data_IF_468027418400
#
_entry.id   IF_468027418400
#
_cell.length_a   1.000
_cell.length_b   1.000
_cell.length_c   1.000
_cell.angle_alpha   90.00
_cell.angle_beta   90.00
_cell.angle_gamma   90.00
#
_symmetry.space_group_name_H-M   'P 1'
#
loop_
_entity.id
_entity.type
_entity.pdbx_description
1 polymer ?
#
# COMPACT_ATOMS: atom_id res chain seq x y z
N UNK A 1 -9.02 12.82 13.68
CA UNK A 1 -8.46 12.50 12.43
C UNK A 1 -8.82 10.92 13.05
N UNK A 2 -7.76 10.61 14.20
CA UNK A 2 -7.63 9.21 14.48
C UNK A 2 -9.30 8.22 14.46
N UNK A 3 -9.92 8.98 15.17
CA UNK A 3 -11.76 8.68 15.41
C UNK A 3 -11.50 8.32 13.58
N UNK A 4 -11.70 9.06 12.58
CA UNK A 4 -12.18 9.05 11.36
C UNK A 4 -11.97 7.67 10.62
N UNK A 5 -10.15 7.56 10.95
CA UNK A 5 -9.37 6.49 10.47
C UNK A 5 -10.05 5.16 11.16
N UNK A 6 -10.20 5.11 11.99
CA UNK A 6 -10.59 4.01 12.81
C UNK A 6 -12.17 3.64 12.08
N UNK A 7 -13.37 4.89 11.96
CA UNK A 7 -14.34 4.06 11.26
C UNK A 7 -14.14 4.05 9.78
N UNK A 8 -13.38 4.59 8.88
CA UNK A 8 -12.95 3.81 7.70
C UNK A 8 -12.40 2.98 7.60
N UNK A 9 -11.47 2.20 8.47
CA UNK A 9 -11.14 1.47 8.63
C UNK A 9 -12.20 0.02 8.82
N UNK A 10 -12.77 0.40 9.24
CA UNK A 10 -14.00 -0.67 9.86
C UNK A 10 -14.97 -0.89 8.11
N UNK A 11 -15.32 0.19 7.61
CA UNK A 11 -16.18 0.19 6.42
C UNK A 11 -14.94 -0.81 5.66
N UNK A 12 -13.24 -0.47 5.56
CA UNK A 12 -12.61 -1.02 4.39
C UNK A 12 -12.45 -2.40 4.91
N UNK A 13 -13.10 -3.29 6.07
CA UNK A 13 -13.32 -4.37 6.62
C UNK A 13 -14.29 -4.91 5.97
N UNK A 14 -15.00 -4.40 5.80
CA UNK A 14 -16.03 -5.15 5.48
C UNK A 14 -16.26 -5.92 4.25
N UNK A 15 -17.16 -6.38 4.54
CA UNK A 15 -17.21 -7.94 2.98
C UNK A 15 -18.25 -7.56 1.74
N UNK A 16 -19.21 -6.24 2.23
CA UNK A 16 -19.79 -6.04 1.11
C UNK A 16 -18.87 -5.34 0.66
N UNK A 17 -18.41 -5.35 -1.04
CA UNK A 17 -17.78 -4.63 -1.82
C UNK A 17 -17.70 -2.78 -1.44
N UNK A 18 -18.99 -2.72 -2.11
CA UNK A 18 -19.18 -1.56 -2.05
C UNK A 18 -18.97 -0.53 -0.75
N UNK A 19 -18.80 -0.69 0.04
CA UNK A 19 -19.03 -0.62 1.88
C UNK A 19 -17.29 -0.29 2.07
N UNK A 20 -16.33 -1.81 1.68
CA UNK A 20 -15.26 -1.56 1.60
C UNK A 20 -14.55 -0.36 0.50
N UNK A 21 -14.97 -0.41 -0.32
CA UNK A 21 -14.10 0.88 -1.61
C UNK A 21 -14.82 2.06 -1.00
N UNK A 22 -15.80 2.38 -0.43
CA UNK A 22 -16.25 3.49 0.67
C UNK A 22 -15.11 3.80 1.25
N UNK A 23 -14.92 3.08 2.31
CA UNK A 23 -13.29 2.89 3.51
C UNK A 23 -12.20 3.15 2.89
N UNK A 24 -11.60 2.51 1.41
CA UNK A 24 -10.62 2.66 0.71
C UNK A 24 -10.73 4.42 -0.11
N UNK A 25 -11.68 4.82 -0.76
CA UNK A 25 -12.17 6.30 -0.97
C UNK A 25 -11.83 6.97 -0.28
N UNK A 26 -12.52 6.94 1.25
CA UNK A 26 -11.77 7.95 2.48
C UNK A 26 -10.86 7.88 2.90
N UNK A 27 -9.98 7.12 3.07
CA UNK A 27 -8.64 7.09 3.63
C UNK A 27 -8.06 7.61 2.57
N UNK A 28 -7.96 7.11 1.08
CA UNK A 28 -7.21 7.48 0.08
C UNK A 28 -6.60 8.76 -0.03
N UNK A 29 -7.98 9.91 0.17
CA UNK A 29 -7.78 11.12 0.20
C UNK A 29 -7.19 11.75 1.23
N UNK A 30 -6.79 11.34 2.16
CA UNK A 30 -5.56 11.17 3.43
C UNK A 30 -4.84 9.96 3.49
N UNK A 31 -4.46 9.68 2.45
CA UNK A 31 -2.98 8.73 2.92
C UNK A 31 -1.68 9.27 3.22
N UNK A 32 -1.34 10.03 2.49
CA UNK A 32 -0.22 11.14 3.08
C UNK A 32 -0.23 11.28 4.58
N UNK A 33 -1.45 11.98 5.03
CA UNK A 33 -1.19 12.16 6.92
C UNK A 33 -1.72 10.86 7.81
N UNK A 34 -2.18 10.16 7.23
CA UNK A 34 -2.18 8.48 7.75
C UNK A 34 -0.91 7.84 7.39
N UNK A 35 -0.14 7.98 6.87
CA UNK A 35 1.07 7.01 6.63
C UNK A 35 0.97 6.37 7.79
N UNK A 36 1.26 7.05 9.06
CA UNK A 36 1.82 6.14 10.09
C UNK A 36 1.30 5.07 10.43
N UNK A 37 -0.28 5.33 10.62
CA UNK A 37 -1.26 4.72 11.06
C UNK A 37 -1.39 3.73 10.05
N UNK A 38 -1.51 3.79 8.63
CA UNK A 38 -1.64 2.80 7.58
C UNK A 38 0.00 1.89 7.98
N UNK A 39 0.79 2.13 7.75
CA UNK A 39 2.08 1.67 8.51
C UNK A 39 1.93 0.63 9.74
N UNK A 40 1.00 1.05 10.48
CA UNK A 40 0.90 0.25 11.74
C UNK A 40 -0.03 -0.68 11.41
N UNK A 41 -1.32 -0.71 10.76
CA UNK A 41 -2.25 -1.63 10.46
C UNK A 41 -1.60 -2.31 9.41
N UNK A 42 -1.06 -2.06 8.47
CA UNK A 42 -0.75 -2.90 7.46
C UNK A 42 0.38 -4.31 8.04
N UNK A 43 1.02 -3.87 9.11
CA UNK A 43 1.67 -4.43 10.00
C UNK A 43 1.15 -5.38 10.87
N UNK A 44 -0.56 -5.64 10.88
CA UNK A 44 -1.23 -6.57 11.90
C UNK A 44 -1.84 -7.41 10.89
N UNK A 45 -2.41 -6.61 9.52
CA UNK A 45 -3.62 -7.48 9.09
C UNK A 45 -2.50 -8.61 7.78
N UNK A 46 -3.47 -9.39 8.07
CA UNK A 46 -3.16 -10.99 7.69
C UNK A 46 -4.80 -11.35 6.50
N UNK A 47 -5.43 -10.15 6.25
CA UNK A 47 -6.22 -10.80 5.70
C UNK A 47 -6.94 -9.96 4.35
N UNK A 48 -8.06 -10.23 4.12
CA UNK A 48 -8.12 -9.66 2.29
C UNK A 48 -7.54 -7.84 2.56
N UNK A 49 -7.85 -7.25 3.38
CA UNK A 49 -7.78 -5.51 3.43
C UNK A 49 -6.40 -5.25 3.33
N UNK A 50 -5.53 -6.42 3.26
CA UNK A 50 -3.92 -6.33 3.16
C UNK A 50 -3.62 -5.92 1.92
N UNK A 51 -4.12 -6.39 1.15
CA UNK A 51 -4.35 -5.67 -0.42
C UNK A 51 -3.76 -3.76 -0.67
N UNK A 52 -5.10 -3.66 -0.19
CA UNK A 52 -5.90 -2.31 0.06
C UNK A 52 -5.24 -1.88 0.62
N UNK A 53 -4.52 -2.39 2.17
CA UNK A 53 -3.69 -1.34 2.43
C UNK A 53 -2.46 -0.88 2.03
N UNK A 54 -1.85 -1.77 1.22
CA UNK A 54 -0.60 -1.72 0.62
C UNK A 54 -0.73 -0.65 -1.00
N UNK A 55 -2.23 -0.37 -1.45
CA UNK A 55 -2.39 0.66 -2.38
C UNK A 55 -2.40 1.83 -1.87
N UNK A 56 -3.21 2.09 -0.48
CA UNK A 56 -2.94 3.24 0.21
C UNK A 56 -1.79 3.78 0.58
N UNK A 57 -0.99 3.04 1.09
CA UNK A 57 0.78 2.92 1.35
C UNK A 57 1.68 3.44 -0.38
N UNK A 58 0.98 3.11 -1.06
CA UNK A 58 1.67 3.76 -2.36
C UNK A 58 0.86 4.67 -2.98
N UNK A 59 -0.46 5.00 -2.72
CA UNK A 59 -1.22 6.54 -2.66
C UNK A 59 -0.62 7.85 -1.93
N UNK A 60 -0.47 7.30 -1.09
CA UNK A 60 0.53 8.19 0.09
C UNK A 60 1.39 9.08 -0.11
N UNK A 61 2.15 8.29 -1.09
CA UNK A 61 3.40 8.55 -1.98
C UNK A 61 4.59 9.36 -1.00
N UNK A 62 4.41 8.36 0.19
CA UNK A 62 5.45 9.11 1.27
C UNK A 62 6.74 8.27 1.29
N UNK A 63 7.47 8.77 1.51
CA UNK A 63 9.31 7.79 1.78
C UNK A 63 9.23 6.99 3.09
N UNK A 64 8.14 7.36 3.79
CA UNK A 64 8.19 6.32 4.92
C UNK A 64 7.49 4.70 4.55
N UNK A 65 6.61 4.78 3.67
CA UNK A 65 6.43 3.19 3.17
C UNK A 65 7.30 2.36 1.80
N UNK A 66 8.45 2.89 1.94
CA UNK A 66 9.71 2.78 0.86
C UNK A 66 9.35 1.23 1.49
N UNK A 67 9.82 0.41 2.58
CA UNK A 67 10.42 -0.48 3.29
C UNK A 67 9.36 -1.41 3.67
N UNK A 68 8.07 -1.10 3.17
CA UNK A 68 6.57 -2.00 3.03
C UNK A 68 6.94 -2.23 1.53
N UNK A 69 6.48 -1.45 0.99
CA UNK A 69 6.70 -1.95 -0.67
C UNK A 69 7.65 -2.43 -1.33
N UNK A 70 9.04 -2.45 -0.80
CA UNK A 70 10.45 -2.98 -1.17
C UNK A 70 9.89 -3.93 -0.67
N UNK A 71 9.49 -4.51 0.16
CA UNK A 71 9.09 -6.32 0.89
C UNK A 71 8.04 -6.48 0.27
N UNK A 72 7.34 -6.32 -0.47
CA UNK A 72 6.07 -6.75 -1.29
C UNK A 72 6.73 -6.86 -2.69
N UNK A 73 7.58 -6.65 -2.94
CA UNK A 73 8.22 -6.92 -4.55
C UNK A 73 8.89 -8.09 -4.65
N UNK A 74 8.73 -8.86 -3.12
CA UNK A 74 9.33 -10.43 -4.04
C UNK A 74 7.90 -11.38 -3.00
N UNK A 75 6.84 -10.46 -2.86
CA UNK A 75 5.68 -11.47 -2.25
C UNK A 75 5.15 -12.56 -3.54
N UNK A 76 4.58 -13.76 -2.77
CA UNK A 76 4.34 -15.11 -3.48
C UNK A 76 2.97 -14.48 -4.28
N UNK A 77 2.27 -13.55 -4.23
CA UNK A 77 1.31 -12.72 -4.86
C UNK A 77 1.47 -11.84 -5.83
N UNK A 78 1.24 -12.48 -6.92
CA UNK A 78 1.49 -11.42 -8.45
C UNK A 78 1.17 -9.78 -7.79
N UNK A 79 -0.58 -9.86 -7.27
CA UNK A 79 -1.37 -8.82 -7.51
C UNK A 79 -0.57 -7.89 -6.39
N UNK A 80 0.17 -8.63 -5.02
CA UNK A 80 0.99 -7.68 -4.24
C UNK A 80 2.16 -7.12 -4.82
N UNK A 81 2.61 -7.73 -5.64
CA UNK A 81 3.83 -7.40 -6.32
C UNK A 81 3.54 -6.41 -7.12
N UNK A 82 2.67 -6.19 -8.24
CA UNK A 82 2.25 -5.69 -9.18
C UNK A 82 1.88 -4.19 -8.10
N UNK A 83 1.58 -3.94 -7.48
CA UNK A 83 1.12 -2.83 -6.26
C UNK A 83 2.17 -2.37 -6.03
N UNK A 84 3.44 -3.15 -5.30
CA UNK A 84 4.25 -2.82 -4.23
C UNK A 84 5.13 -1.80 -5.84
N UNK A 85 5.19 -2.65 -6.20
CA UNK A 85 6.48 -1.78 -7.78
C UNK A 85 5.37 -0.66 -7.98
N UNK A 86 3.92 -0.15 -8.33
CA UNK A 86 3.49 1.07 -8.62
C UNK A 86 3.25 2.01 -7.25
N UNK A 87 3.95 1.80 -6.14
CA UNK A 87 3.92 2.07 -5.21
C UNK A 87 5.25 2.92 -4.82
N UNK A 88 6.21 1.77 -5.17
CA UNK A 88 7.81 2.36 -5.45
C UNK A 88 7.71 3.65 -6.65
N UNK A 89 7.47 3.26 -7.62
CA UNK A 89 7.34 4.61 -8.50
C UNK A 89 6.48 5.58 -8.43
N UNK A 90 5.35 5.17 -7.44
CA UNK A 90 5.16 6.84 -7.41
C UNK A 90 5.68 7.47 -6.10
N UNK A 91 6.81 6.90 -5.71
CA UNK A 91 7.47 7.03 -4.32
C UNK A 91 8.41 8.17 -5.48
N UNK A 92 8.84 8.17 -6.42
CA UNK A 92 9.93 8.68 -7.40
C UNK A 92 11.20 9.02 -6.01
N UNK A 93 11.32 8.38 -5.22
CA UNK A 93 12.74 8.44 -4.96
C UNK A 93 13.90 7.74 -5.84
N UNK A 94 15.34 8.46 -5.19
CA UNK A 94 16.25 7.83 -5.58
C UNK A 94 16.55 6.38 -5.41
N UNK A 95 16.50 5.94 -4.24
CA UNK A 95 16.34 4.80 -3.05
C UNK A 95 15.49 3.60 -4.08
N UNK A 96 13.95 4.60 -4.23
CA UNK A 96 12.89 3.64 -4.92
C UNK A 96 13.21 3.00 -6.67
N UNK A 97 14.04 4.21 -7.20
CA UNK A 97 14.40 4.21 -8.34
C UNK A 97 15.87 2.97 -8.85
N UNK A 98 16.46 3.25 -7.64
CA UNK A 98 17.50 1.90 -7.66
C UNK A 98 16.86 0.83 -7.23
N UNK A 99 16.24 0.56 -6.62
CA UNK A 99 15.52 -0.71 -6.15
C UNK A 99 14.93 -1.32 -7.50
N UNK A 100 13.97 -0.42 -8.09
CA UNK A 100 12.83 -0.89 -9.35
C UNK A 100 14.11 -1.52 -10.64
N UNK A 101 14.96 -0.26 -10.47
CA UNK A 101 16.24 -0.87 -11.75
C UNK A 101 16.64 -2.17 -11.13
N UNK A 102 17.28 -2.67 -10.25
CA UNK A 102 17.85 -4.06 -9.97
C UNK A 102 16.99 -5.20 -9.96
N UNK A 103 15.61 -4.70 -9.65
CA UNK A 103 14.79 -5.85 -9.69
C UNK A 103 14.40 -6.54 -10.76
N UNK A 104 14.12 -5.34 -11.90
CA UNK A 104 14.18 -5.19 -13.14
C UNK A 104 15.06 -6.04 -13.99
N UNK A 105 16.41 -6.09 -13.24
CA UNK A 105 17.37 -6.97 -14.19
C UNK A 105 17.34 -8.33 -13.77
N UNK A 106 16.84 -9.05 -12.37
CA UNK A 106 16.74 -10.03 -11.57
C UNK A 106 15.53 -10.77 -12.17
N UNK A 107 14.54 -9.81 -12.87
CA UNK A 107 12.90 -10.36 -13.23
C UNK A 107 12.68 -9.96 -14.64
N UNK A 108 13.32 -9.71 -15.90
CA UNK A 108 12.77 -9.06 -17.04
C UNK A 108 11.59 -9.37 -17.52
N UNK A 109 10.66 -8.59 -17.56
CA UNK A 109 9.83 -8.49 -18.79
C UNK A 109 9.58 -9.68 -19.59
N UNK A 110 8.97 -10.58 -19.66
CA UNK A 110 8.74 -11.91 -20.42
C UNK A 110 8.20 -11.29 -22.16
#
# INVERSE_FOLDING_TARGET
>A
MAREFERWLRLLHSRDPGTSDDGYFAISRHARELVDDLLAEYDRERGPARLSLLMLLGDARSPKAFDVLAAELTSEDETMRRWARHGLEALDTKEARTLLWRDRQNNPPG
#
